data_IF_052503327145
#
_entry.id   IF_052503327145
#
_cell.length_a   1.000
_cell.length_b   1.000
_cell.length_c   1.000
_cell.angle_alpha   90.00
_cell.angle_beta   90.00
_cell.angle_gamma   90.00
#
_symmetry.space_group_name_H-M   'P 1'
#
loop_
_entity.id
_entity.type
_entity.pdbx_description
1 polymer ?
#
# COMPACT_ATOMS: atom_id res chain seq x y z
N UNK A 1 24.04 27.78 28.85
CA UNK A 1 22.62 28.58 27.93
C UNK A 1 21.50 27.80 28.96
N UNK A 2 20.18 28.74 29.27
CA UNK A 2 19.51 28.09 30.08
C UNK A 2 17.97 27.58 29.58
N UNK A 3 18.17 26.08 30.06
CA UNK A 3 17.11 25.39 29.57
C UNK A 3 15.55 25.91 29.53
N UNK A 4 15.46 27.19 30.74
CA UNK A 4 14.10 28.10 30.20
C UNK A 4 13.80 28.88 28.88
N UNK A 5 15.12 29.00 28.26
CA UNK A 5 14.46 29.40 27.05
C UNK A 5 14.24 28.96 25.75
N UNK A 6 13.94 27.81 26.01
CA UNK A 6 13.97 26.48 25.02
C UNK A 6 12.40 25.85 25.39
N UNK A 7 11.80 26.05 26.74
CA UNK A 7 10.37 25.81 27.21
C UNK A 7 9.38 26.92 26.90
N UNK A 8 9.82 28.08 27.16
CA UNK A 8 9.18 30.01 27.14
C UNK A 8 9.77 30.21 25.63
N UNK A 9 8.98 29.82 24.36
CA UNK A 9 9.89 30.74 23.65
C UNK A 9 9.00 32.09 23.40
N UNK A 10 9.99 33.20 23.38
CA UNK A 10 9.36 34.66 23.18
C UNK A 10 8.35 34.26 21.86
N UNK A 11 7.36 34.96 22.11
CA UNK A 11 6.52 35.06 20.95
C UNK A 11 6.74 36.45 20.51
N UNK A 12 7.88 36.28 19.36
CA UNK A 12 8.56 37.56 18.44
C UNK A 12 7.98 37.25 17.25
N UNK A 13 8.03 38.43 16.19
CA UNK A 13 7.54 38.40 15.05
C UNK A 13 8.23 37.04 14.47
N UNK A 14 9.47 37.02 14.55
CA UNK A 14 10.26 35.70 14.12
C UNK A 14 9.90 34.34 14.77
N UNK A 15 9.64 34.22 15.64
CA UNK A 15 8.53 33.07 16.14
C UNK A 15 7.74 32.65 14.88
N UNK A 16 6.89 33.28 14.76
CA UNK A 16 5.70 33.11 14.35
C UNK A 16 5.75 32.63 12.65
N UNK A 17 6.46 33.35 12.28
CA UNK A 17 7.25 33.14 10.86
C UNK A 17 7.79 31.71 10.73
N UNK A 18 8.31 31.56 12.11
CA UNK A 18 9.31 30.06 11.92
C UNK A 18 8.24 28.89 11.73
N UNK A 19 6.90 29.59 12.89
CA UNK A 19 5.96 28.37 13.03
C UNK A 19 5.10 28.40 11.18
N UNK A 20 4.99 29.50 11.25
CA UNK A 20 4.26 29.64 9.93
C UNK A 20 5.25 28.89 8.40
N UNK A 21 6.09 28.59 8.38
CA UNK A 21 7.21 28.04 7.59
C UNK A 21 7.77 26.60 8.08
N UNK A 22 7.37 26.07 8.99
CA UNK A 22 7.27 24.84 9.41
C UNK A 22 5.69 24.21 8.88
N UNK A 23 4.92 24.82 8.99
CA UNK A 23 3.25 24.65 8.66
C UNK A 23 3.33 24.28 7.78
N UNK A 24 3.74 25.04 6.67
CA UNK A 24 3.70 25.02 5.29
C UNK A 24 4.15 24.45 4.96
N UNK A 25 5.38 23.74 5.21
CA UNK A 25 6.71 22.98 4.95
C UNK A 25 6.10 21.50 4.77
N UNK A 26 5.67 21.42 5.92
CA UNK A 26 4.85 19.65 6.35
C UNK A 26 3.51 19.60 5.75
N UNK A 27 2.46 21.04 5.37
CA UNK A 27 1.65 20.57 4.35
C UNK A 27 1.90 20.29 3.54
N UNK A 28 3.23 20.99 2.72
CA UNK A 28 2.98 20.56 1.26
C UNK A 28 4.13 18.97 1.26
N UNK A 29 4.74 18.55 2.17
CA UNK A 29 5.09 17.36 2.30
C UNK A 29 4.20 16.23 2.49
N UNK A 30 2.99 16.86 3.47
CA UNK A 30 1.97 16.24 3.17
C UNK A 30 0.92 15.56 2.06
N UNK A 31 1.26 16.37 1.31
CA UNK A 31 0.43 16.90 -0.26
C UNK A 31 1.48 16.14 -0.84
N UNK A 32 2.39 16.33 -1.09
CA UNK A 32 2.79 15.89 -2.47
C UNK A 32 3.95 14.57 -2.34
N UNK A 33 4.31 14.24 -0.87
CA UNK A 33 5.38 13.31 -0.94
C UNK A 33 4.05 11.80 0.02
N UNK A 34 3.67 12.44 1.05
CA UNK A 34 3.21 11.33 2.09
C UNK A 34 2.49 11.63 2.90
N UNK A 35 1.39 10.62 2.59
CA UNK A 35 0.21 10.65 3.16
C UNK A 35 -0.62 9.76 4.12
N UNK A 36 -0.67 10.12 5.39
CA UNK A 36 -1.22 9.19 6.56
C UNK A 36 -2.46 8.40 5.88
N UNK A 37 -2.45 7.06 6.64
CA UNK A 37 -3.45 6.40 6.38
C UNK A 37 -3.64 5.38 7.40
N UNK A 38 -4.83 4.95 7.92
CA UNK A 38 -5.34 3.58 8.89
C UNK A 38 -5.79 2.72 7.86
N UNK A 39 -4.78 1.14 7.77
CA UNK A 39 -4.74 0.15 7.42
C UNK A 39 -6.14 -0.16 7.68
N UNK A 40 -6.95 -0.41 6.88
CA UNK A 40 -8.65 -0.89 7.05
C UNK A 40 -8.46 -2.65 6.39
N UNK A 41 -9.67 -3.29 7.92
CA UNK A 41 -9.71 -4.55 7.09
C UNK A 41 -8.03 -5.71 7.56
N UNK A 42 -8.59 -6.93 7.29
CA UNK A 42 -7.60 -7.93 7.57
C UNK A 42 -6.95 -8.78 6.72
N UNK A 43 -7.15 -8.14 5.33
CA UNK A 43 -6.96 -8.86 3.97
C UNK A 43 -5.49 -9.11 4.17
N UNK A 44 -4.18 -8.02 4.82
CA UNK A 44 -2.95 -8.19 4.61
C UNK A 44 -2.34 -8.26 5.95
N UNK A 45 -3.22 -9.14 6.93
CA UNK A 45 -2.53 -9.76 8.18
C UNK A 45 -1.56 -10.90 7.58
N UNK A 46 -0.67 -11.57 8.63
CA UNK A 46 0.18 -10.74 9.59
C UNK A 46 1.05 -10.11 8.94
N UNK A 47 1.33 -9.39 7.80
CA UNK A 47 2.54 -8.50 7.26
C UNK A 47 2.02 -6.95 7.65
N UNK A 48 0.58 -6.64 7.57
CA UNK A 48 -0.12 -5.02 8.41
C UNK A 48 -1.23 -5.77 9.08
N UNK A 49 -1.01 -5.25 10.40
CA UNK A 49 -2.65 -5.62 11.27
C UNK A 49 -3.65 -4.55 11.51
N UNK A 50 -4.52 -5.12 11.57
CA UNK A 50 -5.93 -4.63 10.55
C UNK A 50 -6.01 -3.33 11.80
N UNK A 51 -6.81 -2.25 11.47
CA UNK A 51 -6.73 -0.76 12.04
C UNK A 51 -4.92 0.12 12.40
N UNK A 52 -4.23 -0.78 11.26
CA UNK A 52 -2.68 -0.12 11.97
C UNK A 52 -2.66 1.07 11.30
N UNK A 53 -1.85 2.15 12.02
CA UNK A 53 -1.53 3.14 11.18
C UNK A 53 -0.28 3.15 10.52
N UNK A 54 -0.15 3.53 9.20
CA UNK A 54 0.96 3.75 8.44
C UNK A 54 0.95 4.73 7.60
N UNK A 55 1.79 5.13 6.85
CA UNK A 55 1.94 6.30 6.01
C UNK A 55 2.49 6.04 4.50
N UNK A 56 1.46 5.99 3.37
CA UNK A 56 2.10 5.89 1.83
C UNK A 56 2.54 7.04 1.82
N UNK A 57 4.13 6.32 1.15
CA UNK A 57 4.91 7.19 0.08
C UNK A 57 4.28 7.39 -1.18
N UNK A 58 3.66 8.52 -1.91
CA UNK A 58 3.31 8.66 -2.95
C UNK A 58 4.27 8.77 -3.82
N UNK A 59 5.76 8.88 -3.54
CA UNK A 59 6.65 9.33 -5.06
C UNK A 59 7.34 7.94 -5.08
N UNK A 60 6.59 6.92 -3.98
CA UNK A 60 7.60 5.42 -4.33
C UNK A 60 7.45 4.90 -5.63
N UNK A 61 6.87 5.38 -6.53
CA UNK A 61 6.74 4.70 -8.15
C UNK A 61 6.86 5.56 -9.36
N UNK A 62 7.47 6.97 -8.36
CA UNK A 62 7.95 8.18 -9.82
C UNK A 62 9.40 7.46 -10.80
N UNK A 63 10.29 6.69 -9.72
CA UNK A 63 11.54 6.53 -10.65
C UNK A 63 11.51 5.16 -11.19
N UNK A 64 10.92 3.98 -10.15
CA UNK A 64 10.74 2.91 -10.70
C UNK A 64 9.28 2.24 -10.59
N UNK A 65 8.41 1.26 -11.68
CA UNK A 65 7.43 0.48 -11.66
C UNK A 65 7.48 -0.05 -10.50
N UNK A 66 6.02 -0.62 -10.06
CA UNK A 66 6.22 -1.62 -9.07
C UNK A 66 6.79 -2.89 -9.05
N UNK A 67 7.13 -3.92 -8.59
CA UNK A 67 7.92 -4.63 -8.68
C UNK A 67 7.00 -5.73 -8.02
N UNK A 68 6.93 -7.37 -8.40
CA UNK A 68 6.81 -8.31 -8.15
C UNK A 68 6.42 -8.84 -6.89
N UNK A 69 5.56 -9.22 -5.57
CA UNK A 69 6.13 -8.99 -3.99
C UNK A 69 5.62 -7.55 -3.21
N UNK A 70 6.03 -6.24 -4.38
CA UNK A 70 5.41 -5.14 -3.35
C UNK A 70 4.12 -4.80 -2.80
N UNK A 71 4.13 -3.80 -1.70
CA UNK A 71 3.25 -3.66 -1.11
C UNK A 71 2.65 -2.67 -1.70
N UNK A 72 1.96 -2.19 -2.55
CA UNK A 72 0.82 -1.52 -2.99
C UNK A 72 -0.20 -0.86 -2.12
N UNK A 73 0.00 0.96 -2.54
CA UNK A 73 -1.31 1.37 -1.53
C UNK A 73 -2.00 1.69 -2.91
N UNK A 74 -3.46 1.53 -2.75
CA UNK A 74 -4.51 1.05 -3.80
C UNK A 74 -5.51 2.45 -3.53
N UNK A 75 -5.33 3.22 -4.43
CA UNK A 75 -7.05 4.40 -4.05
C UNK A 75 -8.28 3.85 -4.82
N UNK A 76 -9.42 3.52 -4.13
CA UNK A 76 -10.39 3.41 -4.35
C UNK A 76 -11.42 5.04 -3.90
N UNK A 77 -12.50 5.25 -4.81
CA UNK A 77 -13.37 6.09 -4.44
C UNK A 77 -12.75 7.64 -4.11
N UNK A 78 -12.18 8.20 -4.26
CA UNK A 78 -10.67 9.27 -4.26
C UNK A 78 -10.01 8.92 -3.46
N UNK A 79 -9.61 10.23 -2.60
CA UNK A 79 -8.98 10.16 -1.38
C UNK A 79 -9.17 9.20 -0.15
N UNK A 80 -10.12 8.81 0.05
CA UNK A 80 -10.62 8.44 1.24
C UNK A 80 -10.15 7.05 1.43
N UNK A 81 -10.41 5.88 0.50
CA UNK A 81 -10.34 5.02 0.78
C UNK A 81 -9.09 4.21 -0.01
N UNK A 82 -8.16 3.81 0.86
CA UNK A 82 -7.15 3.36 0.57
C UNK A 82 -6.91 1.62 1.07
N UNK A 83 -6.43 0.93 0.09
CA UNK A 83 -6.40 -0.45 0.38
C UNK A 83 -4.79 -0.95 0.02
N UNK A 84 -4.11 -1.72 0.85
CA UNK A 84 -3.05 -2.12 0.98
C UNK A 84 -3.47 -3.68 0.25
N UNK A 85 -2.18 -4.14 -0.69
CA UNK A 85 -2.66 -5.27 -1.56
C UNK A 85 -0.99 -5.58 -2.46
N UNK A 86 -0.58 -6.82 -2.67
CA UNK A 86 0.73 -7.16 -2.27
C UNK A 86 0.44 -7.63 -3.84
N UNK A 87 1.50 -7.25 -4.94
CA UNK A 87 1.51 -7.20 -6.60
C UNK A 87 1.98 -8.43 -6.99
N UNK A 88 1.34 -9.77 -7.65
CA UNK A 88 1.16 -10.90 -7.82
C UNK A 88 1.63 -11.44 -9.32
N UNK A 89 1.11 -10.43 -10.19
CA UNK A 89 1.79 -10.49 -11.43
C UNK A 89 1.11 -8.92 -12.28
N UNK A 90 2.11 -8.83 -13.24
CA UNK A 90 1.90 -7.67 -14.44
C UNK A 90 1.38 -8.02 -15.84
N UNK A 91 0.70 -7.17 -16.84
CA UNK A 91 0.23 -7.00 -17.79
C UNK A 91 0.87 -8.05 -18.70
N UNK A 92 0.04 -8.87 -19.49
CA UNK A 92 0.13 -9.99 -20.05
C UNK A 92 0.68 -11.42 -19.51
N UNK A 93 0.66 -11.74 -18.28
CA UNK A 93 1.19 -12.16 -17.35
C UNK A 93 -0.31 -13.58 -16.94
N UNK A 94 0.00 -14.65 -17.21
CA UNK A 94 -1.55 -15.34 -16.31
C UNK A 94 -1.29 -15.68 -15.09
N UNK A 95 -2.76 -15.36 -14.75
CA UNK A 95 -2.36 -15.96 -12.95
C UNK A 95 -3.29 -16.78 -12.65
N UNK A 96 -3.28 -17.97 -12.04
CA UNK A 96 -4.21 -19.08 -11.59
C UNK A 96 -3.75 -19.33 -9.98
N UNK A 97 -4.68 -19.68 -9.47
CA UNK A 97 -4.69 -20.39 -8.07
C UNK A 97 -5.42 -21.76 -8.12
N UNK A 98 -4.40 -22.83 -7.53
CA UNK A 98 -4.23 -24.62 -7.52
C UNK A 98 -4.37 -24.43 -6.11
N UNK A 99 -5.23 -25.32 -5.45
CA UNK A 99 -5.09 -25.29 -3.76
C UNK A 99 -4.48 -24.24 -3.05
N UNK A 100 -5.04 -23.10 -3.24
CA UNK A 100 -4.35 -22.05 -2.56
C UNK A 100 -2.71 -21.33 -3.17
N UNK A 101 -2.27 -21.95 -3.69
CA UNK A 101 -1.07 -21.81 -4.22
C UNK A 101 -0.85 -21.06 -6.01
N UNK A 102 -0.49 -19.41 -5.69
CA UNK A 102 -0.45 -18.81 -7.03
C UNK A 102 0.20 -19.10 -7.92
N UNK A 103 -0.52 -18.94 -8.84
CA UNK A 103 0.58 -19.61 -10.06
C UNK A 103 0.80 -18.41 -10.85
N UNK A 104 1.74 -18.14 -11.55
CA UNK A 104 2.24 -17.44 -12.60
C UNK A 104 2.94 -17.83 -13.74
N UNK A 105 2.39 -17.61 -14.75
CA UNK A 105 3.05 -18.62 -16.25
C UNK A 105 3.20 -19.97 -16.28
N UNK A 106 2.25 -20.54 -15.36
CA UNK A 106 2.24 -21.78 -15.13
C UNK A 106 3.76 -22.36 -14.07
N UNK A 107 3.98 -21.77 -13.26
CA UNK A 107 5.49 -21.40 -12.59
C UNK A 107 4.46 -20.72 -10.82
N UNK A 108 4.85 -22.01 -9.50
CA UNK A 108 4.24 -21.56 -8.38
C UNK A 108 5.03 -20.42 -8.06
N UNK A 109 4.70 -19.48 -7.57
CA UNK A 109 4.90 -18.13 -6.85
C UNK A 109 5.17 -18.53 -5.62
N UNK A 110 6.47 -18.46 -5.41
CA UNK A 110 7.13 -18.21 -3.74
C UNK A 110 6.19 -16.86 -2.87
N UNK A 111 6.01 -17.71 -1.69
CA UNK A 111 4.89 -16.52 -1.26
C UNK A 111 5.26 -16.76 0.58
N UNK A 112 6.40 -16.28 0.85
CA UNK A 112 6.89 -16.88 1.72
C UNK A 112 6.17 -15.74 3.33
N UNK A 113 5.34 -14.95 2.70
CA UNK A 113 4.65 -13.66 3.84
C UNK A 113 3.41 -14.72 4.40
N UNK A 114 2.93 -15.58 3.55
CA UNK A 114 2.10 -16.45 3.59
C UNK A 114 1.70 -17.27 4.70
N UNK A 115 0.85 -17.14 5.87
CA UNK A 115 0.81 -17.57 7.11
C UNK A 115 -0.34 -18.69 7.21
N UNK A 116 -1.69 -18.45 6.00
CA UNK A 116 -3.01 -18.80 6.09
C UNK A 116 -3.19 -19.06 4.52
N UNK A 117 -3.29 -20.73 4.25
CA UNK A 117 -3.99 -20.56 2.91
C UNK A 117 -4.82 -21.24 2.72
N UNK A 118 -6.43 -20.98 2.28
CA UNK A 118 -7.01 -21.65 1.91
C UNK A 118 -7.56 -21.93 0.66
N UNK A 119 -7.64 -23.14 0.25
CA UNK A 119 -7.30 -24.09 -1.13
C UNK A 119 -7.81 -23.71 -1.91
N UNK A 120 -7.94 -22.08 -2.76
CA UNK A 120 -8.48 -21.66 -3.27
C UNK A 120 -8.43 -22.60 -4.86
N UNK A 121 -9.38 -21.88 -5.87
CA UNK A 121 -9.14 -23.44 -7.59
C UNK A 121 -9.55 -22.08 -7.88
N UNK A 122 -8.68 -21.31 -8.73
CA UNK A 122 -9.19 -19.89 -9.46
C UNK A 122 -8.83 -20.45 -11.07
N UNK A 123 -9.27 -20.63 -11.87
CA UNK A 123 -9.11 -20.53 -13.47
C UNK A 123 -8.23 -19.73 -13.83
N UNK A 124 -7.23 -19.86 -14.54
CA UNK A 124 -5.74 -18.93 -15.31
C UNK A 124 -7.02 -17.79 -16.30
N UNK A 125 -6.37 -17.36 -15.46
CA UNK A 125 -7.16 -15.59 -16.20
C UNK A 125 -5.46 -14.54 -16.50
N UNK A 126 -5.41 -14.18 -18.17
CA UNK A 126 -4.52 -13.19 -18.30
C UNK A 126 -4.65 -11.77 -17.89
N UNK A 127 -3.69 -11.58 -17.23
CA UNK A 127 -3.83 -9.65 -17.00
C UNK A 127 -3.82 -8.94 -17.79
N UNK A 128 -5.01 -7.54 -18.15
CA UNK A 128 -5.16 -7.02 -19.28
C UNK A 128 -3.74 -5.90 -19.08
N UNK A 129 -3.64 -5.28 -20.28
CA UNK A 129 -2.99 -4.41 -20.50
C UNK A 129 -2.99 -3.12 -19.72
N UNK A 130 -1.97 -2.50 -19.08
CA UNK A 130 -2.09 -1.31 -18.48
C UNK A 130 -2.71 -1.72 -16.75
N UNK A 131 -3.15 -2.81 -16.41
CA UNK A 131 -3.23 -3.62 -15.17
C UNK A 131 -1.98 -4.78 -14.62
N UNK A 132 -2.63 -4.59 -13.46
CA UNK A 132 -1.52 -5.65 -12.44
C UNK A 132 -2.10 -6.17 -11.46
N UNK A 133 -1.88 -7.41 -11.34
CA UNK A 133 -2.95 -8.71 -10.23
C UNK A 133 -2.19 -7.87 -8.99
N UNK A 134 -3.50 -8.48 -7.92
CA UNK A 134 -3.13 -7.83 -6.56
C UNK A 134 -4.04 -9.00 -5.97
N UNK A 135 -3.60 -9.33 -4.47
CA UNK A 135 -4.01 -9.33 -3.87
C UNK A 135 -3.78 -9.57 -2.30
N UNK A 136 -4.15 -9.85 -0.91
CA UNK A 136 -4.00 -9.74 0.48
C UNK A 136 -3.28 -10.91 0.57
N UNK A 137 -2.39 -10.19 1.61
CA UNK A 137 -1.43 -11.94 2.30
C UNK A 137 -2.40 -12.79 2.82
N UNK A 138 -3.47 -12.10 3.47
CA UNK A 138 -4.40 -13.25 4.74
C UNK A 138 -5.44 -13.59 3.86
N UNK A 139 -5.14 -15.10 2.97
CA UNK A 139 -5.55 -15.93 2.38
C UNK A 139 -7.03 -16.75 2.52
N UNK A 140 -6.94 -16.45 4.06
CA UNK A 140 -7.87 -17.54 5.27
C UNK A 140 -9.61 -17.02 4.81
N UNK A 141 -9.96 -16.35 4.16
CA UNK A 141 -11.10 -16.00 3.24
C UNK A 141 -11.64 -16.68 2.17
N UNK A 142 -12.81 -16.73 1.74
CA UNK A 142 -13.07 -16.99 0.16
C UNK A 142 -12.44 -16.68 -0.71
N UNK A 143 -12.05 -16.76 -1.52
CA UNK A 143 -11.72 -16.35 -2.73
C UNK A 143 -13.32 -14.87 -3.30
N UNK A 144 -14.00 -15.24 -3.41
CA UNK A 144 -15.17 -14.17 -3.65
C UNK A 144 -15.53 -12.69 -3.13
N UNK A 145 -15.01 -13.18 -1.68
CA UNK A 145 -15.05 -11.91 -0.60
C UNK A 145 -13.93 -11.05 -0.51
N UNK A 146 -13.00 -11.79 -1.24
CA UNK A 146 -11.13 -11.37 -1.28
C UNK A 146 -11.47 -9.88 -2.12
N UNK A 147 -11.35 -8.60 -1.58
CA UNK A 147 -11.33 -7.15 -2.54
C UNK A 147 -9.47 -7.39 -2.83
N UNK A 148 -9.59 -8.10 -4.15
CA UNK A 148 -8.62 -7.94 -4.71
C UNK A 148 -8.49 -8.38 -6.43
N UNK A 149 -7.73 -8.94 -6.87
CA UNK A 149 -7.83 -9.37 -8.70
C UNK A 149 -6.95 -8.23 -9.48
N UNK A 150 -7.40 -8.08 -10.36
CA UNK A 150 -6.93 -7.26 -11.94
C UNK A 150 -7.20 -5.59 -11.66
N UNK A 151 -6.02 -5.13 -11.46
CA UNK A 151 -6.64 -3.74 -11.19
C UNK A 151 -5.81 -2.89 -11.81
N UNK A 152 -6.21 -1.83 -12.44
CA UNK A 152 -5.59 -0.31 -13.59
C UNK A 152 -4.26 -0.10 -12.49
N UNK A 153 -3.51 -0.07 -12.93
CA UNK A 153 -2.01 -0.09 -12.41
C UNK A 153 -2.20 1.77 -12.20
N UNK A 154 -2.85 2.59 -12.86
CA UNK A 154 -2.87 4.45 -12.24
C UNK A 154 -3.70 3.78 -10.96
N UNK A 155 -4.72 3.10 -10.32
CA UNK A 155 -5.13 2.98 -9.28
C UNK A 155 -3.75 2.74 -7.94
N UNK A 156 -2.68 2.72 -8.01
CA UNK A 156 -1.31 2.74 -7.21
C UNK A 156 -1.04 4.01 -6.87
N UNK A 157 -1.32 4.15 -5.85
CA UNK A 157 -1.19 5.75 -5.02
C UNK A 157 0.25 5.47 -4.78
N UNK A 158 0.97 4.48 -4.57
CA UNK A 158 2.75 4.95 -3.99
C UNK A 158 2.22 2.83 -3.03
N UNK A 159 3.40 3.24 -1.87
CA UNK A 159 3.31 2.59 -1.15
C UNK A 159 3.68 2.68 0.03
N UNK A 160 3.12 1.42 1.43
CA UNK A 160 3.07 1.68 2.72
C UNK A 160 4.79 2.12 3.00
N UNK A 161 5.36 3.24 4.22
CA UNK A 161 6.49 3.77 4.46
C UNK A 161 7.01 2.45 5.21
N UNK A 162 6.54 1.47 5.90
CA UNK A 162 6.68 0.45 6.82
C UNK A 162 6.60 -0.93 6.61
#
# INVERSE_FOLDING_TARGET
MSLSRFIFPRLTRGFFIRIAVLAVSTWLVGMFWLRPMVVDGESMEPTYAAHGFNVCVLTAYRSRPPERGDVVVLQYGGTRYMLLKRVLAFEGETVAFSNGVCVVDGRALDEPYLVKNSGWNVPPRTVKPGNVYVMGDNRSVPFEVHVGGEIALARVAGRPLW
#
